data_IF_691568106843
#
_entry.id   IF_691568106843
#
_cell.length_a   1.000
_cell.length_b   1.000
_cell.length_c   1.000
_cell.angle_alpha   90.00
_cell.angle_beta   90.00
_cell.angle_gamma   90.00
#
_symmetry.space_group_name_H-M   'P 1'
#
loop_
_entity.id
_entity.type
_entity.pdbx_description
1 polymer ?
#
# COMPACT_ATOMS: atom_id res chain seq x y z
N UNK A 1 22.23 -39.57 24.15
CA UNK A 1 22.20 -38.82 22.80
C UNK A 1 21.15 -39.68 21.85
N UNK A 2 19.68 -39.52 21.67
CA UNK A 2 18.91 -40.33 21.17
C UNK A 2 17.92 -39.35 20.69
N UNK A 3 17.70 -39.14 18.77
CA UNK A 3 16.41 -38.59 18.45
C UNK A 3 15.01 -39.23 18.36
N UNK A 4 14.36 -39.40 18.85
CA UNK A 4 12.52 -39.83 18.30
C UNK A 4 12.05 -39.03 17.16
N UNK A 5 12.05 -39.95 16.34
CA UNK A 5 11.25 -40.44 15.30
C UNK A 5 9.91 -39.20 14.32
N UNK A 6 10.26 -38.95 13.80
CA UNK A 6 8.97 -38.40 12.12
C UNK A 6 7.99 -38.85 12.98
N UNK A 7 6.61 -38.60 13.07
CA UNK A 7 5.13 -38.55 12.52
C UNK A 7 5.06 -38.23 11.30
N UNK A 8 4.80 -38.98 10.39
CA UNK A 8 4.26 -39.15 9.25
C UNK A 8 2.43 -38.44 9.34
N UNK A 9 1.99 -37.96 8.83
CA UNK A 9 0.94 -37.19 8.36
C UNK A 9 0.12 -36.93 7.40
N UNK A 10 -1.00 -37.51 6.74
CA UNK A 10 -1.06 -37.79 5.45
C UNK A 10 -2.19 -36.61 4.87
N UNK A 11 -1.37 -36.37 3.82
CA UNK A 11 -2.14 -35.20 3.45
C UNK A 11 -2.99 -34.82 2.16
N UNK A 12 -4.09 -35.55 3.02
CA UNK A 12 -5.25 -36.12 1.94
C UNK A 12 -7.06 -35.96 2.79
N UNK A 13 -7.02 -34.07 3.18
CA UNK A 13 -8.19 -33.59 3.70
C UNK A 13 -8.38 -32.21 4.54
N UNK A 14 -8.33 -31.16 3.18
CA UNK A 14 -8.53 -29.81 4.00
C UNK A 14 -9.30 -29.31 2.20
N UNK A 15 -10.17 -29.49 1.50
CA UNK A 15 -10.63 -28.58 0.23
C UNK A 15 -12.05 -27.89 0.71
N UNK A 16 -12.11 -27.27 1.98
CA UNK A 16 -13.38 -26.16 1.81
C UNK A 16 -12.16 -25.13 2.88
N UNK A 17 -12.87 -23.78 2.42
CA UNK A 17 -12.60 -22.57 3.91
C UNK A 17 -11.22 -21.47 2.96
N UNK A 18 -11.03 -21.17 1.83
CA UNK A 18 -10.06 -20.48 1.47
C UNK A 18 -10.49 -18.97 1.78
N UNK A 19 -12.06 -18.71 2.33
CA UNK A 19 -12.40 -17.23 2.53
C UNK A 19 -12.38 -16.62 3.82
N UNK A 20 -12.14 -17.49 5.12
CA UNK A 20 -12.03 -17.55 6.29
C UNK A 20 -10.54 -16.46 6.52
N UNK A 21 -9.58 -17.46 6.01
CA UNK A 21 -8.62 -17.27 6.33
C UNK A 21 -7.54 -15.62 6.43
N UNK A 22 -8.53 -14.64 5.83
CA UNK A 22 -7.76 -13.56 5.85
C UNK A 22 -8.23 -12.44 6.97
N UNK A 23 -9.45 -12.71 7.49
CA UNK A 23 -9.96 -12.32 8.51
C UNK A 23 -9.00 -12.27 10.24
N UNK A 24 -8.56 -13.68 10.10
CA UNK A 24 -7.81 -14.40 11.34
C UNK A 24 -6.41 -13.62 11.29
N UNK A 25 -5.45 -13.31 10.33
CA UNK A 25 -4.26 -12.50 10.13
C UNK A 25 -4.58 -11.20 10.01
N UNK A 26 -5.75 -10.45 10.23
CA UNK A 26 -5.73 -9.29 10.60
C UNK A 26 -6.31 -8.44 12.03
N UNK A 27 -6.50 -9.77 12.49
CA UNK A 27 -6.80 -9.79 14.25
C UNK A 27 -5.46 -10.17 14.78
N UNK A 28 -4.56 -10.78 14.41
CA UNK A 28 -3.30 -11.23 15.55
C UNK A 28 -2.55 -9.88 15.51
N UNK A 29 -2.51 -8.59 14.78
CA UNK A 29 -1.87 -8.15 14.60
C UNK A 29 -2.17 -6.91 15.49
N UNK A 30 -3.46 -6.39 15.79
CA UNK A 30 -4.03 -5.71 16.60
C UNK A 30 -4.35 -5.98 18.54
N UNK A 31 -3.93 -7.33 18.82
CA UNK A 31 -4.09 -7.63 20.19
C UNK A 31 -2.45 -7.19 21.29
N UNK A 32 -1.66 -6.82 20.58
CA UNK A 32 -0.60 -5.83 21.65
C UNK A 32 -0.21 -4.87 22.10
N UNK A 33 -1.56 -3.56 21.57
CA UNK A 33 -1.34 -2.54 22.37
C UNK A 33 -2.14 -1.72 22.96
N UNK A 34 -2.89 -2.87 24.00
CA UNK A 34 -4.39 -2.08 24.80
C UNK A 34 -3.38 -2.18 26.16
N UNK A 35 -2.53 -1.66 26.29
CA UNK A 35 -2.18 -1.49 27.86
C UNK A 35 -0.95 -0.89 28.45
N UNK A 36 -1.63 0.72 28.14
CA UNK A 36 -0.83 1.84 29.15
C UNK A 36 -1.79 3.43 28.59
N UNK A 37 -2.85 3.39 29.62
CA UNK A 37 -3.13 4.86 29.81
C UNK A 37 -4.73 5.05 30.73
N UNK A 38 -4.40 4.95 32.06
CA UNK A 38 -5.55 5.09 32.61
C UNK A 38 -4.44 6.25 33.98
N UNK A 39 -5.18 6.87 33.74
CA UNK A 39 -5.71 8.13 35.30
C UNK A 39 -5.43 9.75 34.62
N UNK A 40 -6.41 10.54 35.31
CA UNK A 40 -6.82 11.91 34.91
C UNK A 40 -6.05 12.75 36.24
N UNK A 41 -6.20 14.17 35.58
CA UNK A 41 -6.25 15.37 36.59
C UNK A 41 -5.34 16.30 36.33
N UNK A 42 -5.83 17.36 36.23
CA UNK A 42 -6.47 18.30 36.92
C UNK A 42 -7.00 19.90 36.81
N UNK A 43 -8.44 20.36 36.86
CA UNK A 43 -8.41 21.73 36.41
C UNK A 43 -7.92 22.83 36.88
N UNK A 44 -7.73 23.99 36.13
CA UNK A 44 -7.11 25.09 37.45
C UNK A 44 -8.38 26.22 36.82
N UNK A 45 -9.17 26.72 37.76
CA UNK A 45 -10.17 27.90 37.71
C UNK A 45 -9.57 29.05 37.45
N UNK A 46 -9.64 29.81 36.91
CA UNK A 46 -9.33 30.97 36.83
C UNK A 46 -10.41 32.19 36.60
N UNK A 47 -10.78 32.56 37.62
CA UNK A 47 -11.53 34.13 37.57
C UNK A 47 -10.71 35.12 37.17
N UNK A 48 -11.71 35.91 36.10
CA UNK A 48 -11.35 37.43 36.11
C UNK A 48 -12.58 37.98 35.22
N UNK A 49 -12.50 39.26 36.03
CA UNK A 49 -13.75 39.51 35.78
C UNK A 49 -14.00 40.42 34.38
N UNK A 50 -15.67 41.19 34.20
CA UNK A 50 -15.52 41.94 33.22
C UNK A 50 -15.44 43.18 32.74
N UNK A 51 -14.65 44.01 32.41
CA UNK A 51 -14.51 45.22 31.98
C UNK A 51 -14.51 46.03 30.52
N UNK A 52 -15.68 46.06 29.54
CA UNK A 52 -15.49 46.73 28.44
C UNK A 52 -14.14 47.21 27.17
N UNK A 53 -14.18 46.50 26.36
CA UNK A 53 -13.85 46.34 24.93
C UNK A 53 -14.49 45.38 24.17
N UNK A 54 -15.56 46.42 23.77
CA UNK A 54 -16.70 45.85 22.77
C UNK A 54 -15.99 46.84 21.79
N UNK A 55 -15.51 46.16 20.41
CA UNK A 55 -15.38 46.50 19.15
C UNK A 55 -13.95 46.02 18.74
N UNK A 56 -13.69 45.17 18.53
CA UNK A 56 -12.77 44.85 17.78
C UNK A 56 -12.91 43.07 17.58
N UNK A 57 -13.94 42.28 17.62
CA UNK A 57 -13.80 41.09 17.71
C UNK A 57 -15.34 40.59 16.18
N UNK A 58 -15.06 41.35 15.55
CA UNK A 58 -15.93 40.46 14.12
C UNK A 58 -15.11 40.46 12.77
N UNK A 59 -13.79 40.66 12.85
CA UNK A 59 -13.19 39.93 11.73
C UNK A 59 -12.39 38.86 11.93
N UNK A 60 -12.08 38.46 13.48
CA UNK A 60 -11.33 37.22 13.71
C UNK A 60 -12.18 36.20 13.74
N UNK A 61 -13.76 36.05 13.49
CA UNK A 61 -14.36 35.05 12.92
C UNK A 61 -14.65 34.66 11.32
N UNK A 62 -13.83 35.00 10.39
CA UNK A 62 -13.98 34.65 9.45
C UNK A 62 -12.84 33.90 9.04
N UNK A 63 -11.86 33.59 9.22
CA UNK A 63 -10.70 32.69 9.40
C UNK A 63 -10.79 31.27 10.44
N UNK A 64 -12.07 31.01 10.86
CA UNK A 64 -12.70 29.20 10.70
C UNK A 64 -12.36 28.80 9.60
N UNK A 65 -11.75 28.06 9.10
CA UNK A 65 -11.50 26.83 8.76
C UNK A 65 -12.72 26.60 7.27
N UNK A 66 -12.38 27.41 5.99
CA UNK A 66 -12.15 26.25 4.83
C UNK A 66 -11.20 25.10 4.99
N UNK A 67 -11.20 24.51 6.23
CA UNK A 67 -10.73 23.29 5.99
C UNK A 67 -11.31 22.70 4.65
N UNK A 68 -10.48 22.12 3.51
CA UNK A 68 -11.36 22.22 2.47
C UNK A 68 -11.27 20.81 2.66
N UNK A 69 -12.50 20.24 2.47
CA UNK A 69 -12.40 18.25 3.22
C UNK A 69 -11.25 18.04 1.91
N UNK A 70 -10.39 17.37 2.85
CA UNK A 70 -9.17 16.56 1.72
C UNK A 70 -9.77 15.63 1.04
N UNK A 71 -10.50 15.73 0.04
CA UNK A 71 -10.79 14.83 -1.09
C UNK A 71 -9.83 13.90 -1.48
N UNK A 72 -10.41 12.47 -2.18
CA UNK A 72 -9.54 12.11 -3.44
C UNK A 72 -8.86 13.07 -4.62
N UNK A 73 -10.01 13.76 -4.77
CA UNK A 73 -9.71 14.58 -6.19
C UNK A 73 -8.80 15.88 -5.68
N UNK A 74 -9.08 16.74 -4.58
CA UNK A 74 -8.02 18.13 -4.52
C UNK A 74 -7.02 17.45 -3.70
N UNK A 75 -6.58 16.09 -3.65
CA UNK A 75 -5.23 15.58 -3.08
C UNK A 75 -4.80 14.70 -3.81
N UNK A 76 -5.33 14.32 -4.91
CA UNK A 76 -4.50 14.34 -6.50
C UNK A 76 -4.05 15.11 -7.30
N UNK A 77 -5.06 16.16 -7.28
CA UNK A 77 -4.54 17.33 -8.07
C UNK A 77 -2.94 18.01 -6.80
N UNK A 78 -2.91 18.03 -5.86
CA UNK A 78 -1.97 18.23 -5.07
C UNK A 78 -0.74 17.91 -5.31
N UNK A 79 -0.67 16.52 -5.68
CA UNK A 79 0.13 15.58 -5.59
C UNK A 79 0.72 15.63 -7.05
N UNK A 80 -0.37 15.91 -8.01
CA UNK A 80 0.34 15.91 -9.43
C UNK A 80 0.82 17.42 -9.45
N UNK A 81 0.41 18.51 -8.64
CA UNK A 81 1.14 19.96 -8.20
C UNK A 81 2.69 19.93 -8.10
N UNK A 82 2.87 18.76 -7.89
CA UNK A 82 4.50 18.33 -6.84
C UNK A 82 5.06 17.52 -7.50
N UNK A 83 4.85 16.23 -8.15
CA UNK A 83 5.35 15.28 -8.83
C UNK A 83 4.58 15.36 -10.28
N UNK A 84 5.25 15.52 -11.13
CA UNK A 84 4.59 15.60 -12.90
C UNK A 84 4.43 14.27 -13.15
N UNK A 85 4.90 13.40 -12.37
CA UNK A 85 4.90 11.75 -12.80
C UNK A 85 3.35 11.40 -12.41
N UNK A 86 2.60 11.88 -11.63
CA UNK A 86 1.36 11.79 -11.27
C UNK A 86 -0.11 12.04 -12.54
N UNK A 87 0.16 11.00 -12.65
CA UNK A 87 -1.43 10.77 -13.60
C UNK A 87 -2.71 10.57 -12.90
N UNK A 88 -2.98 12.49 -13.21
CA UNK A 88 -4.75 12.82 -12.37
C UNK A 88 -5.61 11.76 -12.19
N UNK A 89 -5.52 11.04 -13.73
CA UNK A 89 -6.68 10.31 -14.00
C UNK A 89 -6.76 8.93 -13.02
N UNK A 90 -5.85 8.89 -12.85
CA UNK A 90 -5.53 7.59 -12.73
C UNK A 90 -5.15 7.56 -10.69
N UNK A 91 -4.88 9.02 -10.58
CA UNK A 91 -4.65 8.99 -8.84
C UNK A 91 -6.42 9.16 -8.61
N UNK A 92 -7.12 9.67 -9.00
CA UNK A 92 -8.64 9.70 -8.62
C UNK A 92 -9.10 8.48 -8.97
N UNK A 93 -9.24 7.70 -10.18
CA UNK A 93 -9.66 6.50 -10.60
C UNK A 93 -9.59 5.29 -9.11
N UNK A 94 -8.29 5.22 -9.35
CA UNK A 94 -7.61 4.24 -8.34
C UNK A 94 -8.25 4.11 -6.37
N UNK A 95 -7.99 5.54 -6.18
CA UNK A 95 -8.28 5.90 -4.54
C UNK A 95 -9.99 6.11 -4.61
N UNK A 96 -10.53 6.39 -5.34
CA UNK A 96 -11.83 6.79 -5.16
C UNK A 96 -12.35 5.09 -5.27
N UNK A 97 -11.72 3.96 -5.43
CA UNK A 97 -12.33 2.33 -5.76
C UNK A 97 -12.36 2.06 -3.71
N UNK A 98 -10.82 2.36 -3.41
CA UNK A 98 -11.02 2.18 -1.90
C UNK A 98 -12.28 2.51 -1.13
N UNK A 99 -12.48 1.40 -0.16
CA UNK A 99 -13.24 1.85 0.94
C UNK A 99 -13.36 2.88 1.93
N UNK A 100 -12.07 2.76 2.16
CA UNK A 100 -11.38 3.59 3.56
C UNK A 100 -11.03 5.09 2.77
N UNK A 101 -10.88 5.41 1.56
CA UNK A 101 -10.77 6.81 0.68
C UNK A 101 -12.03 7.98 0.93
N UNK A 102 -13.16 7.48 0.90
CA UNK A 102 -13.83 8.78 1.66
C UNK A 102 -13.43 9.26 3.10
N UNK A 103 -13.25 10.59 3.12
CA UNK A 103 -12.90 10.93 4.18
C UNK A 103 -11.77 10.91 4.76
N UNK A 104 -10.75 10.42 3.90
CA UNK A 104 -9.49 10.43 4.19
C UNK A 104 -8.17 11.72 3.91
N UNK A 105 -7.82 11.68 4.84
CA UNK A 105 -6.78 12.90 4.94
C UNK A 105 -5.83 12.53 3.72
N UNK A 106 -4.32 13.71 3.32
CA UNK A 106 -3.43 13.25 2.54
C UNK A 106 -2.77 11.69 3.53
N UNK A 107 -2.72 11.35 4.89
CA UNK A 107 -2.38 11.03 5.31
C UNK A 107 -2.67 9.44 4.99
N UNK A 108 -4.44 9.06 5.32
CA UNK A 108 -4.68 8.18 5.18
C UNK A 108 -4.81 7.60 3.61
N UNK A 109 -5.02 8.43 2.37
CA UNK A 109 -4.59 8.21 1.13
C UNK A 109 -3.42 7.76 0.94
N UNK A 110 -2.31 8.20 1.50
CA UNK A 110 -1.22 7.87 0.89
C UNK A 110 -0.90 6.21 1.46
N UNK A 111 -1.53 5.93 2.51
CA UNK A 111 -1.76 4.84 3.42
C UNK A 111 -2.80 3.60 2.22
N UNK A 112 -3.62 4.16 1.74
CA UNK A 112 -4.27 3.62 0.82
C UNK A 112 -3.46 3.12 -0.18
N UNK A 113 -2.92 4.25 -1.21
CA UNK A 113 -2.01 3.77 -2.17
C UNK A 113 -0.93 2.74 -1.80
N UNK A 114 -0.53 2.85 -0.96
CA UNK A 114 0.37 1.81 -0.69
C UNK A 114 -0.13 0.84 -0.72
N UNK A 115 -1.69 -0.04 0.51
CA UNK A 115 -2.28 -0.97 -0.26
C UNK A 115 -2.90 -1.00 -1.14
N UNK A 116 -2.91 -0.61 -2.20
CA UNK A 116 -3.33 -0.40 -3.50
C UNK A 116 -2.37 -1.08 -3.84
N UNK A 117 -0.82 -0.84 -3.68
CA UNK A 117 0.31 -1.74 -4.32
C UNK A 117 0.42 -2.70 -3.79
N UNK A 118 -0.03 -3.54 -2.49
CA UNK A 118 0.34 -4.56 -1.87
C UNK A 118 -1.02 -5.64 -2.15
N UNK A 119 -1.76 -4.92 -2.60
CA UNK A 119 -2.94 -5.81 -3.74
C UNK A 119 -2.29 -6.01 -5.14
N UNK A 120 -2.10 -5.45 -5.86
CA UNK A 120 -1.73 -5.57 -6.94
C UNK A 120 -0.05 -6.53 -7.08
N UNK A 121 0.65 -6.00 -5.91
CA UNK A 121 1.78 -7.30 -5.88
C UNK A 121 1.19 -9.07 -5.81
N UNK A 122 0.61 -9.08 -4.88
CA UNK A 122 -0.13 -10.31 -4.45
C UNK A 122 -0.83 -10.61 -5.95
N UNK A 123 -1.82 -10.14 -6.25
CA UNK A 123 -2.58 -10.60 -6.94
C UNK A 123 -1.45 -10.71 -8.46
N UNK A 124 -0.60 -10.00 -8.78
CA UNK A 124 0.85 -10.56 -10.13
C UNK A 124 1.30 -12.08 -9.20
N UNK A 125 1.56 -12.14 -7.99
CA UNK A 125 2.18 -13.48 -7.73
C UNK A 125 1.36 -14.36 -8.22
N UNK A 126 -0.26 -14.23 -7.47
CA UNK A 126 -0.83 -15.29 -8.18
C UNK A 126 -1.19 -15.75 -9.45
N UNK A 127 -0.84 -15.00 -10.35
CA UNK A 127 -0.87 -14.86 -11.99
C UNK A 127 0.03 -15.60 -12.38
N UNK A 128 1.48 -15.01 -11.55
CA UNK A 128 2.36 -15.96 -12.37
C UNK A 128 2.47 -17.48 -11.38
N UNK A 129 2.06 -17.94 -10.46
CA UNK A 129 1.95 -19.19 -10.44
C UNK A 129 0.59 -19.93 -11.32
N UNK A 130 -0.69 -19.39 -11.44
CA UNK A 130 -1.83 -20.20 -12.19
C UNK A 130 -0.80 -19.83 -13.91
N UNK A 131 0.08 -19.04 -14.32
CA UNK A 131 0.54 -19.38 -15.41
C UNK A 131 1.73 -20.16 -15.15
N UNK A 132 2.76 -20.26 -14.03
CA UNK A 132 3.33 -21.60 -14.01
C UNK A 132 2.81 -23.03 -13.80
N UNK A 133 1.18 -22.38 -13.46
CA UNK A 133 0.45 -23.90 -12.82
C UNK A 133 0.37 -25.15 -14.40
N UNK A 134 0.08 -23.77 -15.64
CA UNK A 134 -0.28 -24.38 -17.18
C UNK A 134 0.18 -25.27 -17.60
N UNK A 135 -0.13 -25.59 -18.52
CA UNK A 135 0.75 -26.60 -19.65
C UNK A 135 2.05 -25.90 -20.41
N UNK A 136 2.86 -26.99 -20.91
CA UNK A 136 4.06 -26.03 -21.42
C UNK A 136 3.58 -25.65 -23.16
N UNK A 137 3.89 -24.18 -23.31
CA UNK A 137 3.57 -23.42 -24.33
C UNK A 137 4.62 -24.46 -25.85
N UNK A 138 3.61 -23.77 -27.16
CA UNK A 138 4.53 -24.39 -27.76
C UNK A 138 5.92 -23.85 -27.91
N UNK A 139 6.96 -25.32 -28.07
CA UNK A 139 8.31 -24.44 -27.97
C UNK A 139 8.74 -24.99 -26.85
N UNK A 140 9.39 -25.84 -26.69
CA UNK A 140 10.01 -26.23 -25.44
C UNK A 140 11.30 -24.97 -24.46
N UNK A 141 12.16 -24.75 -25.96
CA UNK A 141 13.39 -24.02 -25.02
C UNK A 141 12.55 -22.61 -24.58
N UNK A 142 11.87 -21.81 -25.77
CA UNK A 142 11.08 -20.70 -25.10
C UNK A 142 10.31 -21.17 -23.90
N UNK A 143 9.34 -22.03 -23.74
CA UNK A 143 8.76 -22.25 -22.61
C UNK A 143 9.16 -22.64 -21.63
N UNK A 144 10.76 -23.11 -21.44
CA UNK A 144 11.58 -23.14 -20.20
C UNK A 144 12.19 -21.71 -20.09
N UNK A 145 12.53 -21.23 -20.96
CA UNK A 145 12.97 -19.40 -20.78
C UNK A 145 11.74 -18.55 -20.05
N UNK A 146 10.43 -18.84 -20.46
CA UNK A 146 9.60 -18.17 -20.01
C UNK A 146 9.13 -18.65 -18.82
N UNK A 147 9.03 -19.71 -18.33
CA UNK A 147 9.07 -20.23 -17.05
C UNK A 147 9.57 -20.13 -16.01
N UNK A 148 11.31 -20.01 -16.17
CA UNK A 148 12.05 -19.31 -15.52
C UNK A 148 11.87 -17.84 -15.35
N UNK A 149 11.69 -17.48 -15.96
CA UNK A 149 11.55 -16.02 -15.88
C UNK A 149 10.08 -15.49 -15.53
N UNK A 150 9.35 -16.36 -15.13
CA UNK A 150 8.15 -15.81 -14.76
C UNK A 150 8.16 -16.35 -13.37
N UNK A 151 8.94 -17.69 -12.61
CA UNK A 151 9.57 -17.71 -11.16
C UNK A 151 10.56 -16.89 -10.72
N UNK A 152 10.81 -15.99 -11.68
CA UNK A 152 11.88 -14.66 -10.92
C UNK A 152 10.80 -13.24 -10.74
N UNK A 153 10.23 -13.38 -11.87
CA UNK A 153 9.13 -12.18 -11.75
C UNK A 153 7.88 -12.35 -10.89
N UNK A 154 7.42 -13.51 -9.80
CA UNK A 154 6.66 -14.13 -8.84
C UNK A 154 7.76 -13.69 -7.48
N UNK A 155 9.21 -13.91 -7.92
CA UNK A 155 9.82 -13.61 -6.59
C UNK A 155 9.92 -11.96 -6.06
N UNK A 156 10.17 -10.89 -7.62
CA UNK A 156 10.22 -9.75 -7.62
C UNK A 156 8.82 -9.04 -7.21
N UNK A 157 7.72 -10.34 -7.15
CA UNK A 157 6.35 -9.56 -7.12
C UNK A 157 6.36 -9.83 -4.95
N UNK A 158 7.16 -10.62 -4.68
CA UNK A 158 6.16 -11.15 -3.51
C UNK A 158 7.51 -9.43 -2.64
N UNK A 159 8.49 -9.74 -3.16
CA UNK A 159 9.50 -8.61 -2.34
C UNK A 159 8.78 -7.33 -2.71
N UNK A 160 7.75 -7.03 -4.05
CA UNK A 160 7.13 -5.58 -4.02
C UNK A 160 6.32 -5.47 -3.05
N UNK A 161 5.23 -6.67 -2.78
CA UNK A 161 4.61 -7.02 -1.85
C UNK A 161 4.97 -6.50 -0.50
N UNK A 162 5.94 -6.85 0.20
CA UNK A 162 6.87 -6.82 1.28
C UNK A 162 7.08 -5.19 1.48
N UNK A 163 7.62 -4.41 0.41
CA UNK A 163 8.23 -3.24 0.07
C UNK A 163 6.64 -2.22 0.78
N UNK A 164 5.54 -2.48 -0.44
CA UNK A 164 4.60 -1.76 -0.31
C UNK A 164 3.40 -1.69 0.92
N UNK A 165 4.04 -3.16 1.67
CA UNK A 165 3.44 -2.77 3.14
C UNK A 165 4.60 -2.42 4.26
N UNK A 166 5.52 -2.37 4.24
CA UNK A 166 6.83 -1.48 4.56
C UNK A 166 6.36 -0.02 4.43
N UNK A 167 5.99 0.48 3.09
CA UNK A 167 5.56 2.30 2.56
C UNK A 167 4.22 2.01 3.76
N UNK A 168 3.43 1.01 3.72
CA UNK A 168 2.47 1.32 4.63
C UNK A 168 2.45 1.77 6.16
N UNK A 169 3.26 0.91 6.53
CA UNK A 169 3.92 0.65 8.27
C UNK A 169 4.81 1.94 8.47
N UNK A 170 5.10 2.37 7.71
CA UNK A 170 6.19 3.30 7.64
C UNK A 170 5.57 5.14 7.94
N UNK A 171 5.02 4.88 6.74
CA UNK A 171 3.67 6.05 6.62
C UNK A 171 2.42 6.07 8.26
N UNK A 172 2.41 4.88 8.42
CA UNK A 172 1.83 4.87 9.53
C UNK A 172 1.80 5.18 10.60
N UNK A 173 3.55 4.67 10.99
CA UNK A 173 4.20 4.98 12.10
C UNK A 173 4.65 6.56 11.52
N UNK A 174 4.65 7.48 10.97
CA UNK A 174 5.01 8.98 10.43
C UNK A 174 5.99 9.17 10.12
N UNK A 175 6.98 7.69 9.35
CA UNK A 175 8.45 8.10 9.01
C UNK A 175 8.20 8.07 7.62
N UNK A 176 7.61 8.81 7.21
CA UNK A 176 7.63 9.41 5.85
C UNK A 176 8.72 9.01 4.71
N UNK A 177 10.03 9.47 5.35
CA UNK A 177 10.96 9.60 4.71
C UNK A 177 11.12 7.54 4.29
N UNK A 178 11.04 7.07 5.33
CA UNK A 178 10.98 5.65 5.24
C UNK A 178 10.03 4.76 4.01
N UNK A 179 8.78 5.29 4.48
CA UNK A 179 7.45 5.12 3.47
C UNK A 179 7.75 5.37 2.33
N UNK A 180 8.21 6.61 1.79
CA UNK A 180 8.75 6.87 0.10
C UNK A 180 9.89 6.14 0.28
N UNK A 181 10.39 6.09 0.30
CA UNK A 181 11.88 5.27 0.02
C UNK A 181 11.22 3.56 -0.23
N UNK A 182 10.43 3.19 0.55
CA UNK A 182 9.80 1.55 0.27
C UNK A 182 9.22 1.58 -0.92
N UNK A 183 7.83 2.58 -1.01
CA UNK A 183 6.83 3.14 -2.26
C UNK A 183 8.08 3.09 -3.49
N UNK A 184 8.89 3.41 -3.76
CA UNK A 184 9.76 3.79 -4.70
C UNK A 184 10.69 2.40 -5.07
N UNK A 185 11.27 1.64 -4.17
CA UNK A 185 11.65 0.50 -4.23
C UNK A 185 10.10 -0.80 -4.73
N UNK A 186 9.50 -0.53 -3.88
CA UNK A 186 8.43 -1.61 -4.65
C UNK A 186 8.35 -1.29 -6.08
N UNK A 187 8.17 0.19 -6.36
CA UNK A 187 7.96 0.33 -8.00
C UNK A 187 9.04 0.03 -9.21
N UNK A 188 9.94 -0.13 -8.20
CA UNK A 188 11.94 -0.59 -8.92
C UNK A 188 11.72 -2.03 -8.88
N UNK A 189 10.61 -2.71 -8.44
CA UNK A 189 10.81 -4.71 -7.89
C UNK A 189 10.41 -4.70 -8.99
N UNK A 190 8.94 -3.93 -9.06
CA UNK A 190 8.13 -4.51 -10.47
C UNK A 190 8.34 -4.48 -11.55
N UNK A 191 9.05 -3.38 -12.18
CA UNK A 191 9.85 -2.94 -13.28
C UNK A 191 10.69 -3.73 -13.90
N UNK A 192 11.77 -4.44 -12.98
CA UNK A 192 12.58 -5.51 -12.96
C UNK A 192 11.89 -7.05 -14.03
N UNK A 193 10.94 -6.75 -13.29
CA UNK A 193 10.39 -8.11 -14.36
C UNK A 193 10.14 -8.03 -15.52
N UNK A 194 9.99 -7.03 -16.12
CA UNK A 194 10.31 -6.84 -17.25
C UNK A 194 11.33 -6.87 -17.56
N UNK A 195 12.67 -6.38 -17.57
CA UNK A 195 14.16 -6.82 -17.44
C UNK A 195 14.24 -8.25 -17.71
N UNK A 196 13.89 -8.74 -16.79
CA UNK A 196 13.81 -10.48 -16.74
C UNK A 196 13.21 -10.92 -17.71
N UNK A 197 12.21 -10.34 -18.30
CA UNK A 197 11.76 -11.04 -19.97
C UNK A 197 12.61 -10.56 -20.93
N UNK A 198 13.42 -9.84 -21.10
CA UNK A 198 13.65 -8.72 -22.38
C UNK A 198 15.14 -9.62 -21.98
N UNK A 199 15.84 -10.02 -20.65
CA UNK A 199 17.08 -10.67 -20.89
C UNK A 199 16.69 -12.02 -21.35
N UNK A 200 16.19 -12.83 -21.19
CA UNK A 200 15.24 -14.23 -21.60
C UNK A 200 15.54 -14.10 -22.93
N UNK A 201 15.15 -13.19 -23.82
CA UNK A 201 15.09 -12.92 -25.15
C UNK A 201 13.25 -12.82 -25.52
N UNK A 202 12.53 -12.84 -24.27
CA UNK A 202 11.15 -13.03 -24.88
C UNK A 202 10.24 -11.43 -24.88
N UNK A 203 9.59 -11.37 -26.00
CA UNK A 203 9.07 -9.42 -26.43
C UNK A 203 8.31 -8.93 -24.64
N UNK A 204 7.71 -9.27 -24.60
CA UNK A 204 6.99 -9.41 -22.90
C UNK A 204 6.82 -10.05 -21.85
N UNK A 205 6.73 -9.69 -20.48
CA UNK A 205 5.93 -10.23 -19.60
C UNK A 205 4.71 -10.34 -19.69
N UNK A 206 3.30 -11.59 -19.70
CA UNK A 206 2.31 -11.36 -19.17
C UNK A 206 2.10 -10.66 -18.13
N UNK A 207 3.00 -9.77 -16.93
CA UNK A 207 2.59 -9.58 -16.08
C UNK A 207 2.62 -7.86 -16.09
N UNK A 208 3.22 -7.48 -17.72
CA UNK A 208 3.39 -5.92 -17.53
C UNK A 208 2.20 -5.24 -17.63
N UNK A 209 1.43 -5.15 -17.67
CA UNK A 209 0.55 -4.37 -16.66
C UNK A 209 0.42 -4.48 -15.21
N UNK A 210 0.66 -5.47 -14.49
CA UNK A 210 0.80 -5.58 -13.16
C UNK A 210 2.25 -4.37 -13.02
N UNK A 211 3.12 -4.40 -13.41
CA UNK A 211 4.32 -3.45 -13.08
C UNK A 211 4.28 -2.22 -13.48
N UNK A 212 3.40 -1.88 -14.73
CA UNK A 212 3.02 -0.58 -15.23
C UNK A 212 1.91 0.13 -13.88
N UNK A 213 1.27 -0.59 -13.55
CA UNK A 213 0.28 -0.57 -12.28
C UNK A 213 1.10 0.15 -10.80
N UNK A 214 2.07 -1.38 -10.87
CA UNK A 214 2.95 -0.75 -9.62
C UNK A 214 3.68 0.41 -9.91
N UNK A 215 4.28 0.85 -11.09
CA UNK A 215 5.15 1.92 -11.07
C UNK A 215 4.06 3.69 -11.19
N UNK A 216 3.06 3.11 -11.28
CA UNK A 216 2.08 4.81 -11.20
C UNK A 216 1.43 4.62 -9.90
N UNK A 217 1.14 3.53 -8.97
CA UNK A 217 0.84 3.68 -7.85
C UNK A 217 1.65 3.97 -6.56
N UNK A 218 3.30 3.21 -7.06
CA UNK A 218 4.11 4.20 -6.41
C UNK A 218 4.43 5.44 -6.38
N UNK A 219 4.35 5.85 -7.66
CA UNK A 219 4.61 7.14 -7.48
C UNK A 219 3.41 8.17 -7.06
N UNK A 220 2.64 7.79 -7.06
CA UNK A 220 1.20 8.53 -6.32
C UNK A 220 1.27 8.49 -4.74
N UNK A 221 1.75 7.29 -4.12
CA UNK A 221 2.09 6.68 -2.71
C UNK A 221 2.70 7.87 -2.43
N UNK A 222 3.89 7.75 -2.99
CA UNK A 222 5.58 8.36 -2.63
C UNK A 222 4.79 10.45 -2.91
N UNK A 223 4.23 10.61 -4.24
CA UNK A 223 3.75 12.44 -4.05
C UNK A 223 2.59 12.22 -2.78
N UNK A 224 1.70 11.59 -2.83
CA UNK A 224 1.03 12.34 -1.63
C UNK A 224 1.63 12.00 -0.05
N UNK A 225 2.55 11.33 -0.01
CA UNK A 225 3.30 11.02 0.96
C UNK A 225 3.86 13.00 1.18
N UNK A 226 4.63 13.28 -0.27
CA UNK A 226 4.92 14.63 0.15
C UNK A 226 3.98 15.97 0.36
N UNK A 227 3.03 15.47 0.63
CA UNK A 227 2.18 16.62 1.02
C UNK A 227 1.91 16.61 2.07
N UNK A 228 2.65 15.88 2.99
CA UNK A 228 2.34 15.43 4.32
C UNK A 228 3.32 16.32 5.35
N UNK A 229 2.97 17.26 6.12
CA UNK A 229 4.14 18.37 6.97
C UNK A 229 4.18 17.61 8.27
#
# INVERSE_FOLDING_TARGET
MECPKRISMNCTTLRTDATSSNHHHQTAIHQRINAAALCPEATHRSMMNPSKSLLLAAVALAATLLAADATVETTCRAAAGVDARVDYGFCVSELSRHRDSPGADAWGLAKVAANLGVNNAGGAVRDAEALLAGPPGKGAGDDAKRRAALGQCRRLYFDMELAFAGAYDDINARDYAAGKEMAAAAAALARRCDDVFAEAGIPSSPLARRGEYAGQIGVVCTAITDLIK
#
